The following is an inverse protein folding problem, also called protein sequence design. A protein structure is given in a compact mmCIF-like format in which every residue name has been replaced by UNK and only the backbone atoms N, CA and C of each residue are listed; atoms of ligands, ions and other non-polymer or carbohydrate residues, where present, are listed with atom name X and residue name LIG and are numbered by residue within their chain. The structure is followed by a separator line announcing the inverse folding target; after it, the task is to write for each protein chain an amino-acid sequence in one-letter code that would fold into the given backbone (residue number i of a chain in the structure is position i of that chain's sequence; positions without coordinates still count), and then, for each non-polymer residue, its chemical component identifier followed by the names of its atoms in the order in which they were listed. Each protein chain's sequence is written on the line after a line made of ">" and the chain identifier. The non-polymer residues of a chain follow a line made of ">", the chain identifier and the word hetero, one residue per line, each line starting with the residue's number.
data_IF_606000987328
#
_entry.id   IF_606000987328
#
_cell.length_a   1.000
_cell.length_b   1.000
_cell.length_c   1.000
_cell.angle_alpha   90.00
_cell.angle_beta   90.00
_cell.angle_gamma   90.00
#
_symmetry.space_group_name_H-M   'P 1'
#
loop_
_entity.id
_entity.type
_entity.pdbx_description
1 polymer ?
#
# COMPACT_ATOMS: atom_id res chain seq x y z
N UNK A 1 -0.21 -5.93 24.73
CA UNK A 1 1.22 -5.81 24.21
C UNK A 1 1.16 -4.67 23.56
N UNK A 2 2.44 -3.95 23.59
CA UNK A 2 3.22 -2.67 23.01
C UNK A 2 4.30 -3.28 22.20
N UNK A 3 3.65 -2.38 20.61
CA UNK A 3 4.79 -2.54 19.89
C UNK A 3 5.96 -1.99 19.91
N UNK A 4 6.73 -2.23 19.26
CA UNK A 4 8.23 -2.42 19.41
C UNK A 4 8.61 -1.16 18.51
N UNK A 5 8.88 -0.02 18.95
CA UNK A 5 9.41 1.09 18.37
C UNK A 5 11.15 1.37 18.18
N UNK A 6 11.84 0.81 17.59
CA UNK A 6 12.99 0.93 17.23
C UNK A 6 13.85 2.32 17.16
N UNK A 7 15.43 2.56 17.71
CA UNK A 7 15.93 3.76 17.53
C UNK A 7 16.27 4.07 16.09
N UNK A 8 15.99 5.59 16.19
CA UNK A 8 15.53 5.98 14.68
C UNK A 8 16.88 5.93 13.81
N UNK A 9 17.13 5.92 12.41
CA UNK A 9 17.56 5.12 11.87
C UNK A 9 19.02 4.10 12.02
N UNK A 10 18.63 3.31 12.77
CA UNK A 10 19.23 1.66 13.12
C UNK A 10 19.40 0.69 12.19
N UNK A 11 18.05 0.67 11.21
CA UNK A 11 17.49 -0.36 10.09
C UNK A 11 18.44 -0.28 9.16
N UNK A 12 19.58 -1.49 9.33
CA UNK A 12 20.96 -1.58 8.42
C UNK A 12 20.51 -1.57 7.35
N UNK A 13 20.13 -2.45 6.81
CA UNK A 13 19.52 -2.79 5.21
C UNK A 13 18.64 -1.55 4.72
N UNK A 14 17.67 -0.90 5.66
CA UNK A 14 16.91 0.22 4.78
C UNK A 14 17.69 1.44 4.32
N UNK A 15 18.74 1.91 5.81
CA UNK A 15 20.07 2.73 5.30
C UNK A 15 20.84 2.22 4.39
N UNK A 16 21.55 1.25 4.24
CA UNK A 16 22.15 1.04 2.78
C UNK A 16 21.22 1.14 1.66
N UNK A 17 20.27 0.58 1.63
CA UNK A 17 18.97 0.86 0.36
C UNK A 17 19.04 2.45 0.22
N UNK A 18 19.10 3.32 1.02
CA UNK A 18 18.88 4.73 1.06
C UNK A 18 19.63 5.33 0.45
N UNK A 19 21.41 5.06 1.06
CA UNK A 19 22.20 5.56 0.33
C UNK A 19 22.64 5.14 -1.05
N UNK A 20 22.02 4.13 -1.71
CA UNK A 20 22.45 3.76 -2.78
C UNK A 20 21.26 4.35 -3.87
N UNK A 21 20.02 4.72 -3.16
CA UNK A 21 18.77 5.08 -4.13
C UNK A 21 18.47 7.23 -4.32
N UNK A 22 19.43 7.78 -4.68
CA UNK A 22 19.49 9.52 -4.28
C UNK A 22 18.00 9.81 -4.83
N UNK A 23 17.20 9.39 -5.58
CA UNK A 23 15.84 9.55 -5.83
C UNK A 23 14.94 9.69 -4.72
N UNK A 24 15.38 8.61 -3.68
CA UNK A 24 14.31 8.87 -2.50
C UNK A 24 14.54 10.40 -1.37
N UNK A 25 13.09 10.93 -1.31
CA UNK A 25 12.98 11.84 -0.50
C UNK A 25 13.40 11.61 0.87
N UNK A 26 13.77 12.75 1.28
CA UNK A 26 13.81 12.74 2.99
C UNK A 26 12.27 13.04 3.52
N UNK A 27 12.12 12.54 4.28
CA UNK A 27 10.47 12.09 5.49
C UNK A 27 11.12 12.48 6.57
N UNK A 28 12.03 12.25 7.28
CA UNK A 28 11.73 12.85 8.54
C UNK A 28 12.50 14.63 8.79
N UNK A 29 11.55 15.04 10.26
CA UNK A 29 11.46 14.35 10.73
C UNK A 29 10.01 13.84 10.24
N UNK A 30 9.09 12.68 10.44
CA UNK A 30 7.71 12.39 10.03
C UNK A 30 6.96 13.38 10.55
N UNK A 31 5.89 13.89 10.00
CA UNK A 31 4.47 14.96 10.93
C UNK A 31 3.90 14.26 11.73
N UNK A 32 3.07 14.53 13.12
CA UNK A 32 2.76 14.29 14.12
C UNK A 32 1.32 12.92 13.50
N UNK A 33 1.19 13.46 12.46
CA UNK A 33 -0.32 12.98 11.89
C UNK A 33 0.13 11.39 11.12
N UNK A 34 1.06 11.70 10.10
CA UNK A 34 1.48 10.44 9.67
C UNK A 34 2.39 9.28 10.90
N UNK A 35 3.16 10.19 11.92
CA UNK A 35 3.50 8.91 12.35
C UNK A 35 2.29 8.50 13.71
N UNK A 36 1.19 9.47 14.19
CA UNK A 36 -0.25 8.59 14.40
C UNK A 36 -0.76 7.63 13.41
N UNK A 37 -0.86 7.98 12.23
CA UNK A 37 -1.48 6.88 11.46
C UNK A 37 -0.53 5.63 11.44
N UNK A 38 0.70 6.06 11.35
CA UNK A 38 1.77 4.39 11.41
C UNK A 38 1.52 3.33 12.74
N UNK A 39 1.77 4.18 14.05
CA UNK A 39 1.34 4.03 15.13
C UNK A 39 -0.15 3.44 15.57
N UNK A 40 -0.82 3.75 15.02
CA UNK A 40 -2.05 3.20 15.52
C UNK A 40 -2.61 1.86 14.45
N UNK A 41 -2.56 2.12 12.94
CA UNK A 41 -2.31 0.68 12.16
C UNK A 41 -1.10 0.08 12.74
N UNK A 42 -0.38 -0.38 13.29
CA UNK A 42 0.68 -1.22 13.47
C UNK A 42 -0.05 -1.76 15.03
N UNK A 43 -0.63 -0.69 15.63
CA UNK A 43 -0.96 -1.61 16.68
C UNK A 43 -2.29 -2.30 16.74
N UNK A 44 -3.18 -1.78 15.94
CA UNK A 44 -4.47 -2.30 15.29
C UNK A 44 -4.45 -3.64 14.12
N UNK A 45 -3.11 -3.64 13.50
CA UNK A 45 -3.13 -5.11 13.42
C UNK A 45 -2.15 -6.08 13.82
N UNK A 46 -1.31 -5.58 14.91
CA UNK A 46 -0.72 -6.39 16.08
C UNK A 46 -2.16 -7.16 16.92
N UNK A 47 -2.65 -6.27 17.40
CA UNK A 47 -4.10 -6.58 18.17
C UNK A 47 -5.10 -7.93 17.73
N UNK A 48 -5.22 -7.37 15.85
CA UNK A 48 -6.07 -8.32 15.49
C UNK A 48 -5.37 -9.79 15.04
N UNK A 49 -4.08 -9.93 14.28
CA UNK A 49 -3.32 -10.94 15.22
C UNK A 49 -3.59 -11.96 15.87
N UNK A 50 -3.90 -11.16 17.17
CA UNK A 50 -3.66 -11.82 18.29
C UNK A 50 -5.46 -12.20 18.69
N UNK A 51 -5.71 -11.35 18.09
CA UNK A 51 -7.55 -11.41 18.66
C UNK A 51 -8.20 -13.45 16.80
N UNK A 52 -7.30 -12.86 16.15
CA UNK A 52 -8.21 -13.99 15.05
C UNK A 52 -7.44 -15.55 15.15
N UNK A 53 -5.49 -15.00 15.48
CA UNK A 53 -4.95 -16.41 15.38
C UNK A 53 -3.94 -16.94 16.78
N UNK A 54 -4.54 -15.94 17.52
CA UNK A 54 -3.73 -16.18 19.45
C UNK A 54 -2.10 -16.21 19.04
N UNK A 55 -1.68 -15.26 17.73
CA UNK A 55 -0.27 -15.21 17.85
C UNK A 55 0.00 -14.15 18.12
N UNK A 56 1.19 -14.14 18.99
CA UNK A 56 2.16 -12.38 18.84
C UNK A 56 3.43 -12.67 18.44
N UNK A 57 3.48 -10.74 17.60
CA UNK A 57 3.94 -10.63 16.34
C UNK A 57 5.12 -10.17 17.34
N UNK A 58 6.57 -9.93 16.98
CA UNK A 58 7.60 -9.98 17.12
C UNK A 58 8.41 -8.93 16.12
N UNK A 59 7.75 -7.83 15.53
CA UNK A 59 8.50 -6.63 14.78
C UNK A 59 8.22 -5.53 15.51
N UNK A 60 9.68 -4.87 14.78
CA UNK A 60 9.53 -3.37 14.68
C UNK A 60 9.17 -2.70 14.21
N UNK A 61 8.91 -1.56 14.40
CA UNK A 61 8.77 0.06 13.56
C UNK A 61 10.14 0.31 13.83
N UNK A 62 10.80 1.30 12.29
CA UNK A 62 11.56 1.69 12.07
C UNK A 62 11.51 2.88 11.54
N UNK A 63 12.25 3.92 11.95
CA UNK A 63 11.76 5.56 11.34
C UNK A 63 13.67 5.94 10.91
N UNK A 64 13.53 6.14 9.55
CA UNK A 64 14.76 7.32 9.55
C UNK A 64 14.72 7.97 8.12
N UNK A 65 15.85 8.61 7.89
CA UNK A 65 15.56 9.82 7.01
C UNK A 65 15.12 9.57 5.91
N UNK A 66 14.77 8.42 5.15
CA UNK A 66 13.97 8.61 3.61
C UNK A 66 13.50 6.98 4.03
N UNK A 67 13.02 6.49 5.49
CA UNK A 67 12.19 5.10 5.38
C UNK A 67 11.08 5.50 6.73
N UNK A 68 9.81 4.62 5.99
CA UNK A 68 9.27 3.93 7.46
C UNK A 68 8.86 2.83 7.18
N UNK A 69 9.63 1.80 7.85
CA UNK A 69 9.74 0.79 7.83
C UNK A 69 8.58 -0.83 8.79
N UNK A 70 8.68 -1.51 8.92
CA UNK A 70 7.95 -2.69 9.87
C UNK A 70 7.91 -4.09 9.74
N UNK A 71 8.87 -4.72 10.77
CA UNK A 71 9.13 -5.92 10.51
C UNK A 71 10.83 -6.20 11.17
N UNK A 72 11.47 -7.33 10.91
CA UNK A 72 12.43 -6.87 11.26
C UNK A 72 13.82 -7.12 10.88
N UNK A 73 14.92 -6.92 11.39
CA UNK A 73 16.68 -6.38 10.40
C UNK A 73 17.11 -7.60 10.63
N UNK A 74 16.32 -8.80 10.17
CA UNK A 74 16.84 -9.78 9.53
C UNK A 74 17.24 -9.97 8.10
N UNK A 75 18.02 -10.82 7.67
CA UNK A 75 17.78 -11.56 5.97
C UNK A 75 16.50 -11.83 5.47
N UNK A 76 16.42 -12.15 4.51
CA UNK A 76 14.91 -12.55 4.16
C UNK A 76 14.69 -14.34 4.73
N UNK A 77 14.28 -14.02 5.42
CA UNK A 77 13.14 -15.20 6.05
C UNK A 77 11.50 -14.70 6.11
N UNK A 78 10.63 -15.83 5.05
CA UNK A 78 9.46 -15.60 5.61
C UNK A 78 8.82 -15.58 6.46
N UNK A 79 8.03 -14.59 6.98
CA UNK A 79 7.51 -13.80 8.10
C UNK A 79 8.33 -12.82 8.92
N UNK A 80 9.78 -12.70 8.91
CA UNK A 80 10.44 -11.85 9.08
C UNK A 80 10.75 -10.50 7.95
N UNK A 81 10.72 -10.73 6.93
CA UNK A 81 11.01 -9.30 6.23
C UNK A 81 10.30 -8.25 6.69
N UNK A 82 10.93 -7.01 6.15
CA UNK A 82 10.49 -5.96 6.34
C UNK A 82 9.69 -5.15 5.59
N UNK A 83 8.59 -4.47 5.51
CA UNK A 83 7.50 -3.76 4.65
C UNK A 83 7.36 -2.53 5.05
N UNK A 84 7.42 -1.37 4.21
CA UNK A 84 7.49 0.28 4.61
C UNK A 84 7.16 0.68 3.63
N UNK A 85 7.13 2.61 3.74
CA UNK A 85 7.43 3.49 2.65
C UNK A 85 8.27 3.80 2.68
N UNK A 86 8.41 4.48 1.78
CA UNK A 86 9.30 5.82 1.27
C UNK A 86 8.56 6.67 -0.14
N UNK A 87 9.32 8.29 0.17
CA UNK A 87 8.53 9.13 -0.81
C UNK A 87 9.82 8.99 -1.83
N UNK A 88 9.43 9.24 -3.09
CA UNK A 88 10.18 9.24 -4.56
C UNK A 88 10.46 10.66 -5.16
N UNK A 89 11.19 11.24 -5.35
CA UNK A 89 11.41 12.75 -6.55
C UNK A 89 10.96 12.84 -8.03
N UNK A 90 9.50 11.67 -8.21
CA UNK A 90 9.47 11.12 -9.37
C UNK A 90 7.81 11.93 -9.50
N UNK A 91 7.31 12.24 -10.66
CA UNK A 91 6.15 12.96 -11.34
C UNK A 91 5.54 12.14 -11.44
N UNK A 92 4.37 12.32 -10.84
CA UNK A 92 3.61 12.73 -9.44
C UNK A 92 4.77 12.34 -8.49
N UNK A 93 5.14 13.62 -7.47
CA UNK A 93 5.34 13.00 -6.28
C UNK A 93 4.88 12.33 -5.59
N UNK A 94 4.78 11.17 -4.98
CA UNK A 94 4.26 10.27 -4.26
C UNK A 94 4.56 9.71 -3.18
N UNK A 95 3.89 8.56 -2.72
CA UNK A 95 4.29 7.35 -2.22
C UNK A 95 4.81 6.29 -2.33
N UNK A 96 5.46 5.25 -1.75
CA UNK A 96 5.70 4.32 -2.60
C UNK A 96 5.92 3.09 -1.49
N UNK A 97 5.41 1.58 -1.69
CA UNK A 97 5.67 0.89 -1.00
C UNK A 97 6.75 0.20 -1.04
N UNK A 98 7.95 -0.28 0.27
CA UNK A 98 8.76 -1.29 -0.31
C UNK A 98 8.54 -2.49 0.69
N UNK A 99 9.17 -3.36 -0.27
CA UNK A 99 10.06 -4.68 0.79
C UNK A 99 11.02 -5.35 0.51
N UNK A 100 11.79 -6.10 1.46
CA UNK A 100 12.76 -6.56 1.30
C UNK A 100 12.91 -7.78 0.62
N UNK A 101 13.60 -7.42 -0.76
CA UNK A 101 13.69 -8.81 -1.51
C UNK A 101 15.17 -9.22 -1.37
N UNK A 102 15.51 -10.56 -2.86
CA UNK A 102 16.59 -11.18 -2.57
C UNK A 102 17.67 -10.20 -2.55
N UNK A 103 18.84 -10.80 -1.58
CA UNK A 103 20.28 -10.11 -1.58
C UNK A 103 20.05 -9.04 -0.68
N UNK A 104 19.19 -8.34 -0.06
CA UNK A 104 19.19 -7.39 0.85
C UNK A 104 18.90 -6.20 -0.41
N UNK A 105 17.72 -6.58 -1.28
CA UNK A 105 18.02 -5.41 -1.85
C UNK A 105 16.02 -4.88 -1.54
N UNK A 106 15.52 -3.84 -2.05
CA UNK A 106 14.45 -3.49 -2.24
C UNK A 106 13.63 -3.52 -3.79
N UNK A 107 12.58 -4.38 -3.38
CA UNK A 107 11.48 -4.81 -4.36
C UNK A 107 10.14 -3.75 -3.95
N UNK A 108 9.21 -3.15 -4.93
CA UNK A 108 7.96 -2.80 -5.20
C UNK A 108 7.35 -3.81 -4.06
N UNK A 109 6.47 -2.90 -3.14
CA UNK A 109 5.62 -3.58 -2.40
C UNK A 109 4.34 -4.13 -2.92
N UNK A 110 4.23 -3.54 -4.20
CA UNK A 110 2.75 -4.04 -4.75
C UNK A 110 2.47 -3.05 -5.68
N UNK A 111 2.28 -1.62 -5.28
CA UNK A 111 2.07 -0.59 -5.54
C UNK A 111 3.11 0.07 -6.37
N UNK A 112 3.06 0.97 -7.32
CA UNK A 112 3.79 2.03 -7.71
C UNK A 112 3.80 3.23 -6.93
N UNK A 113 2.58 3.24 -6.92
CA UNK A 113 2.96 5.06 -6.17
C UNK A 113 1.32 5.48 -5.64
N UNK A 114 1.32 6.27 -4.72
CA UNK A 114 0.41 6.76 -4.23
C UNK A 114 0.34 8.36 -3.79
N UNK A 115 -1.09 8.72 -3.44
CA UNK A 115 -0.84 10.44 -3.58
C UNK A 115 -0.38 10.95 -1.87
N UNK A 116 -0.78 9.79 -1.11
CA UNK A 116 -0.97 10.06 0.33
C UNK A 116 -0.23 9.18 0.79
N UNK A 117 0.07 9.39 2.26
CA UNK A 117 1.32 8.50 3.63
C UNK A 117 0.08 7.36 3.83
N UNK A 118 -0.79 7.74 4.39
CA UNK A 118 -2.02 7.10 4.67
C UNK A 118 -2.95 6.01 3.49
N UNK A 119 -2.59 6.20 2.06
CA UNK A 119 -2.77 5.07 1.38
C UNK A 119 -1.90 3.65 1.27
N UNK A 120 -0.51 4.79 1.44
CA UNK A 120 0.81 3.79 1.20
C UNK A 120 0.75 3.18 2.66
N UNK A 121 0.51 3.43 3.71
CA UNK A 121 0.33 2.65 4.94
C UNK A 121 -0.57 1.91 5.44
N UNK A 122 -1.47 2.00 4.74
CA UNK A 122 -2.82 1.17 4.33
C UNK A 122 -2.36 -0.10 3.91
N UNK A 123 -1.47 -0.08 2.53
CA UNK A 123 -1.46 -1.03 1.51
C UNK A 123 0.14 -1.86 2.27
N UNK A 124 0.46 -1.31 3.22
CA UNK A 124 1.78 -1.66 4.23
C UNK A 124 0.66 -2.65 5.04
N UNK A 125 0.08 -2.05 5.77
CA UNK A 125 -0.82 -2.84 6.70
C UNK A 125 -1.62 -4.25 5.75
N UNK A 126 -1.96 -4.27 4.62
CA UNK A 126 -3.01 -4.64 3.80
C UNK A 126 -1.92 -5.68 3.93
N UNK A 127 -1.12 -5.76 2.92
CA UNK A 127 -0.04 -6.97 2.94
C UNK A 127 0.69 -7.73 3.78
N UNK A 128 0.88 -7.06 5.56
CA UNK A 128 0.65 -7.62 6.50
C UNK A 128 -0.24 -8.14 7.11
N UNK A 129 -1.50 -8.10 6.69
CA UNK A 129 -2.28 -9.06 6.71
C UNK A 129 -2.65 -10.30 5.65
N UNK A 130 -2.74 -10.39 4.65
CA UNK A 130 -2.15 -10.77 3.57
C UNK A 130 -1.42 -12.23 4.19
N UNK A 131 0.07 -12.00 4.51
CA UNK A 131 0.76 -12.57 4.89
C UNK A 131 0.16 -13.58 5.66
N UNK A 132 -0.58 -13.31 6.69
CA UNK A 132 -1.32 -14.54 7.77
C UNK A 132 -2.45 -15.20 6.89
N UNK A 133 -3.08 -14.83 5.66
CA UNK A 133 -4.46 -15.47 5.03
C UNK A 133 -3.66 -16.34 3.69
N UNK A 134 -2.66 -15.65 3.27
CA UNK A 134 -2.15 -16.21 1.87
C UNK A 134 -2.27 -17.63 2.01
N UNK A 135 -1.60 -18.41 2.33
CA UNK A 135 -1.17 -19.81 2.95
C UNK A 135 -2.33 -20.81 3.89
N UNK A 136 -3.25 -19.81 4.39
CA UNK A 136 -4.56 -20.41 4.67
C UNK A 136 -4.97 -21.45 4.38
N UNK A 137 -5.54 -22.89 4.46
CA UNK A 137 -6.19 -23.39 3.90
C UNK A 137 -7.70 -23.20 3.60
N UNK A 138 -8.17 -21.88 3.95
CA UNK A 138 -9.44 -21.47 3.54
C UNK A 138 -8.98 -20.62 2.34
N UNK A 139 -7.97 -20.04 2.55
CA UNK A 139 -7.87 -18.98 1.43
C UNK A 139 -7.08 -19.87 0.28
N UNK A 140 -6.28 -20.64 0.53
CA UNK A 140 -6.43 -21.74 -0.53
C UNK A 140 -7.24 -22.27 -1.23
N UNK A 141 -7.89 -23.20 -0.52
CA UNK A 141 -9.34 -23.73 -0.64
C UNK A 141 -10.03 -23.12 -1.49
N UNK A 142 -10.55 -21.43 -1.57
CA UNK A 142 -11.14 -20.75 -1.69
C UNK A 142 -10.50 -20.10 -3.21
N UNK A 143 -9.36 -20.41 -3.90
CA UNK A 143 -8.79 -19.91 -4.20
C UNK A 143 -8.11 -18.37 -4.76
N UNK A 144 -8.53 -17.62 -3.56
CA UNK A 144 -8.05 -16.29 -3.60
C UNK A 144 -6.88 -15.48 -3.53
N UNK A 145 -6.48 -14.50 -4.53
CA UNK A 145 -5.50 -13.72 -4.81
C UNK A 145 -5.82 -12.50 -3.96
N UNK A 146 -6.61 -11.80 -3.80
CA UNK A 146 -7.04 -10.51 -2.74
C UNK A 146 -7.93 -10.87 -1.88
N UNK A 147 -8.30 -9.53 -0.55
CA UNK A 147 -9.13 -9.70 -0.18
C UNK A 147 -10.76 -9.34 -0.71
N UNK A 148 -10.82 -8.47 -1.63
CA UNK A 148 -11.92 -8.24 -2.27
C UNK A 148 -12.28 -8.48 -3.74
N UNK A 149 -10.87 -9.39 -4.02
CA UNK A 149 -10.74 -10.00 -5.60
C UNK A 149 -11.42 -8.79 -6.79
N UNK A 150 -12.41 -9.40 -7.56
CA UNK A 150 -12.54 -8.14 -8.62
C UNK A 150 -13.52 -6.99 -8.02
N UNK A 151 -13.68 -7.24 -6.81
CA UNK A 151 -14.88 -6.44 -6.70
C UNK A 151 -14.45 -4.80 -6.24
N UNK A 152 -15.02 -3.95 -7.18
CA UNK A 152 -14.61 -2.54 -7.15
C UNK A 152 -15.87 -1.72 -6.04
N UNK A 153 -15.17 -0.99 -5.36
CA UNK A 153 -15.97 -0.43 -4.27
C UNK A 153 -16.89 0.87 -5.14
N UNK A 154 -17.84 1.03 -4.75
CA UNK A 154 -19.01 1.85 -5.28
C UNK A 154 -18.43 3.26 -5.39
N UNK A 155 -17.69 3.75 -4.15
CA UNK A 155 -17.08 5.07 -4.11
C UNK A 155 -15.57 5.41 -4.88
N UNK A 156 -15.39 4.33 -5.57
CA UNK A 156 -13.88 4.39 -6.20
C UNK A 156 -14.37 4.32 -7.83
N UNK A 157 -13.40 5.01 -8.54
CA UNK A 157 -13.18 5.31 -9.74
C UNK A 157 -11.68 4.56 -10.26
N UNK A 158 -11.58 4.11 -11.41
CA UNK A 158 -10.25 3.78 -12.10
C UNK A 158 -10.09 4.32 -14.12
N UNK A 159 -8.89 4.27 -13.81
CA UNK A 159 -8.68 4.85 -15.20
C UNK A 159 -7.23 3.88 -15.60
N UNK A 160 -7.32 2.99 -17.03
CA UNK A 160 -6.33 2.11 -17.73
C UNK A 160 -5.56 3.00 -18.48
N UNK A 161 -4.22 2.45 -17.68
CA UNK A 161 -2.73 3.55 -18.07
C UNK A 161 -2.34 2.12 -19.47
N UNK A 162 -2.21 2.08 -20.62
CA UNK A 162 -1.59 1.43 -21.46
C UNK A 162 0.42 1.33 -21.43
N UNK A 163 0.60 0.32 -21.96
CA UNK A 163 2.28 0.81 -21.98
C UNK A 163 2.86 1.58 -22.37
N UNK A 164 1.89 2.54 -23.58
CA UNK A 164 2.84 3.94 -23.62
C UNK A 164 2.26 5.08 -23.06
N UNK A 165 1.62 4.69 -22.09
CA UNK A 165 0.91 5.85 -21.42
C UNK A 165 -0.23 6.81 -21.69
N UNK A 166 -0.84 5.95 -22.90
CA UNK A 166 -1.92 6.44 -23.49
C UNK A 166 -3.01 5.98 -22.27
N UNK A 167 -4.93 6.34 -22.76
CA UNK A 167 -5.05 5.66 -21.31
C UNK A 167 -6.43 5.09 -22.43
N UNK A 168 -6.52 4.04 -22.08
CA UNK A 168 -7.61 2.90 -22.28
C UNK A 168 -9.19 3.15 -21.62
N UNK A 169 -10.25 3.98 -22.54
CA UNK A 169 -11.40 3.90 -21.57
C UNK A 169 -12.34 2.31 -21.81
N UNK A 170 -12.17 1.73 -20.76
CA UNK A 170 -13.11 0.99 -20.81
C UNK A 170 -14.30 1.57 -20.13
N UNK A 171 -15.73 1.17 -20.50
CA UNK A 171 -16.67 1.53 -20.67
C UNK A 171 -17.56 1.55 -19.49
N UNK A 172 -17.17 1.13 -18.51
CA UNK A 172 -18.08 1.00 -16.86
C UNK A 172 -17.55 1.93 -16.11
N UNK A 173 -18.56 3.13 -15.53
CA UNK A 173 -18.26 4.20 -14.55
C UNK A 173 -16.91 4.95 -14.27
N UNK A 174 -17.00 5.33 -15.80
CA UNK A 174 -15.20 6.17 -16.13
C UNK A 174 -15.06 7.66 -15.89
N UNK A 175 -16.40 8.69 -15.52
CA UNK A 175 -16.51 10.01 -16.21
C UNK A 175 -15.97 10.69 -15.12
N UNK A 176 -15.10 10.66 -14.39
CA UNK A 176 -14.55 11.42 -12.76
C UNK A 176 -13.63 11.18 -12.75
N UNK A 177 -12.45 10.05 -12.64
CA UNK A 177 -11.20 9.51 -12.81
C UNK A 177 -10.59 10.40 -14.16
N UNK A 178 -11.51 10.67 -14.90
CA UNK A 178 -10.77 10.60 -16.49
C UNK A 178 -10.36 12.35 -16.58
N UNK A 179 -11.47 13.08 -15.93
CA UNK A 179 -10.69 14.38 -15.90
C UNK A 179 -9.80 15.13 -15.18
N UNK A 180 -9.90 14.14 -13.89
CA UNK A 180 -8.06 14.67 -13.16
C UNK A 180 -7.36 13.80 -13.65
N UNK A 181 -7.06 12.65 -14.25
CA UNK A 181 -6.06 12.55 -14.79
C UNK A 181 -5.80 12.99 -16.19
N UNK A 182 -6.65 13.52 -16.75
CA UNK A 182 -5.99 14.59 -18.23
C UNK A 182 -5.87 15.60 -17.40
N UNK A 183 -6.13 16.40 -16.51
CA UNK A 183 -6.05 17.60 -16.34
C UNK A 183 -4.41 17.47 -15.52
N UNK A 184 -3.88 16.22 -14.63
CA UNK A 184 -3.18 16.14 -14.16
C UNK A 184 -1.59 16.05 -15.21
N UNK A 185 -2.21 15.07 -16.02
CA UNK A 185 -1.22 14.47 -17.18
C UNK A 185 -0.89 15.64 -18.29
N UNK A 186 -1.60 16.52 -18.18
CA UNK A 186 -1.09 18.20 -19.07
C UNK A 186 0.00 18.48 -18.54
N UNK A 187 0.23 18.55 -17.23
CA UNK A 187 0.68 18.65 -15.98
C UNK A 187 2.39 18.25 -16.40
N UNK A 188 1.91 16.96 -16.20
CA UNK A 188 2.99 15.83 -16.58
C UNK A 188 4.20 16.00 -17.60
N UNK A 189 3.37 16.49 -18.93
CA UNK A 189 4.04 16.53 -20.18
C UNK A 189 4.31 17.77 -20.31
N UNK A 190 4.34 19.10 -19.60
CA UNK A 190 4.93 19.96 -19.83
C UNK A 190 6.67 20.48 -19.13
N UNK A 191 6.84 19.13 -18.32
CA UNK A 191 7.91 19.39 -17.88
C UNK A 191 9.21 18.35 -18.25
N UNK A 192 10.36 18.80 -18.21
CA UNK A 192 12.11 18.49 -18.64
C UNK A 192 12.32 17.33 -16.56
N UNK A 193 11.32 17.17 -16.69
CA UNK A 193 11.40 16.19 -14.90
C UNK A 193 11.76 14.45 -15.44
N UNK A 194 12.53 13.81 -14.78
CA UNK A 194 12.70 12.12 -14.81
C UNK A 194 10.74 12.03 -14.94
N UNK A 195 10.70 11.42 -15.75
CA UNK A 195 8.85 11.06 -16.02
C UNK A 195 8.83 9.61 -15.07
N UNK A 196 7.58 9.39 -14.84
CA UNK A 196 7.23 8.06 -14.78
C UNK A 196 8.23 7.08 -15.09
N UNK A 197 8.05 5.85 -13.94
CA UNK A 197 8.68 4.74 -15.25
C UNK A 197 7.22 4.50 -15.85
N UNK A 198 6.97 4.49 -17.47
CA UNK A 198 5.91 4.62 -17.96
C UNK A 198 5.61 2.79 -18.27
N UNK A 199 4.59 2.64 -17.71
CA UNK A 199 4.32 1.04 -17.59
C UNK A 199 2.60 1.27 -17.42
N UNK A 200 2.13 -0.09 -18.26
CA UNK A 200 0.89 -0.19 -18.08
C UNK A 200 0.35 -0.50 -16.34
N UNK A 201 -1.05 0.00 -16.31
CA UNK A 201 -1.58 -0.20 -15.20
C UNK A 201 -2.69 0.24 -14.99
N UNK A 202 -3.60 0.32 -13.99
CA UNK A 202 -4.27 1.15 -13.54
C UNK A 202 -4.22 2.04 -12.13
N UNK A 203 -4.89 3.07 -12.67
CA UNK A 203 -5.01 4.55 -11.51
C UNK A 203 -6.36 4.34 -10.79
N UNK A 204 -6.65 4.04 -9.85
CA UNK A 204 -7.44 4.87 -8.98
C UNK A 204 -7.80 5.63 -8.20
N UNK A 205 -9.33 5.99 -7.66
CA UNK A 205 -9.60 7.46 -7.21
C UNK A 205 -10.80 7.06 -6.40
N UNK A 206 -10.45 8.03 -5.04
CA UNK A 206 -11.89 7.85 -4.39
C UNK A 206 -12.86 8.81 -5.31
N UNK A 207 -13.87 8.73 -5.23
CA UNK A 207 -15.05 9.46 -5.95
C UNK A 207 -15.42 10.73 -5.33
N UNK A 208 -15.27 10.78 -3.71
CA UNK A 208 -15.27 11.86 -2.65
C UNK A 208 -14.32 12.68 -2.70
N UNK A 209 -13.00 11.76 -2.55
CA UNK A 209 -11.90 13.01 -2.68
C UNK A 209 -11.20 12.71 -3.95
N UNK A 210 -10.90 13.38 -5.02
CA UNK A 210 -10.06 12.71 -6.30
C UNK A 210 -8.69 13.18 -6.13
N UNK A 211 -8.45 13.69 -5.17
CA UNK A 211 -6.89 14.20 -4.50
C UNK A 211 -5.76 12.73 -4.24
N UNK A 212 -7.19 11.66 -3.40
CA UNK A 212 -6.77 10.42 -3.13
C UNK A 212 -6.63 9.48 -4.24
N UNK A 213 -5.38 8.99 -4.32
CA UNK A 213 -5.28 7.82 -5.92
C UNK A 213 -4.12 7.53 -5.46
N UNK A 214 -4.02 6.03 -5.98
CA UNK A 214 -3.27 5.03 -6.51
C UNK A 214 -2.78 4.96 -7.64
N UNK A 215 -1.77 4.26 -8.06
CA UNK A 215 -1.15 3.41 -9.36
C UNK A 215 -0.95 1.95 -8.75
N UNK A 216 -1.46 1.24 -9.77
CA UNK A 216 -1.55 0.16 -9.34
C UNK A 216 -0.94 -0.52 -10.96
N UNK A 217 0.25 -1.77 -11.02
CA UNK A 217 0.12 -2.41 -12.35
C UNK A 217 -0.94 -3.69 -12.69
N UNK A 218 -1.55 -4.06 -11.62
CA UNK A 218 -2.63 -4.78 -11.57
C UNK A 218 -4.14 -4.61 -11.39
N UNK A 219 -5.08 -5.30 -11.87
CA UNK A 219 -6.41 -4.80 -11.56
C UNK A 219 -7.25 -5.52 -10.63
N UNK A 220 -6.98 -7.03 -10.25
CA UNK A 220 -7.49 -8.08 -9.41
C UNK A 220 -6.96 -7.59 -8.04
N UNK A 221 -6.15 -6.17 -7.72
CA UNK A 221 -5.37 -5.67 -6.62
C UNK A 221 -6.14 -4.50 -6.23
N UNK A 222 -7.82 -4.59 -6.09
CA UNK A 222 -8.45 -3.01 -5.99
C UNK A 222 -8.68 -3.12 -4.80
N UNK A 223 -8.22 -4.07 -3.39
CA UNK A 223 -8.00 -3.88 -2.34
C UNK A 223 -7.44 -2.49 -1.53
N UNK A 224 -6.99 -1.71 -1.84
CA UNK A 224 -6.72 -0.59 -0.65
C UNK A 224 -7.65 0.48 -1.44
N UNK A 225 -8.93 0.55 -2.60
CA UNK A 225 -9.78 1.24 -2.73
C UNK A 225 -10.66 1.08 -1.83
N UNK A 226 -11.18 0.03 -1.31
CA UNK A 226 -11.71 -0.35 -0.28
C UNK A 226 -11.24 0.50 0.90
N UNK A 227 -10.04 1.02 0.88
CA UNK A 227 -9.64 2.29 2.60
C UNK A 227 -9.55 3.46 2.00
N UNK A 228 -10.51 3.76 0.96
CA UNK A 228 -10.31 4.96 0.58
C UNK A 228 -11.53 5.97 1.60
N UNK A 229 -11.45 6.39 2.13
CA UNK A 229 -12.28 7.38 3.21
C UNK A 229 -12.30 6.89 4.43
N UNK A 230 -11.75 5.49 4.43
CA UNK A 230 -11.43 4.65 6.04
C UNK A 230 -10.92 5.04 7.03
N UNK A 231 -10.89 5.21 8.07
CA UNK A 231 -9.40 4.92 9.22
C UNK A 231 -8.66 4.15 9.05
N UNK A 232 -7.59 4.29 9.24
CA UNK A 232 -6.66 2.66 9.19
C UNK A 232 -7.37 1.90 9.93
N UNK A 233 -7.78 1.75 11.19
CA UNK A 233 -8.13 0.97 11.90
C UNK A 233 -9.12 0.05 11.82
N UNK A 234 -10.24 1.20 10.69
CA UNK A 234 -11.60 0.47 9.86
C UNK A 234 -11.05 -0.57 8.80
N UNK A 235 -10.46 0.17 8.22
CA UNK A 235 -9.58 -0.53 6.69
C UNK A 235 -8.75 -2.04 7.68
N UNK A 236 -7.92 -1.95 8.48
CA UNK A 236 -7.53 -3.38 9.11
C UNK A 236 -8.52 -4.01 9.29
N UNK A 237 -9.58 -3.86 9.89
CA UNK A 237 -10.42 -4.51 11.05
C UNK A 237 -10.96 -5.54 9.76
N UNK A 238 -12.10 -4.45 8.71
CA UNK A 238 -12.18 -4.58 7.36
C UNK A 238 -11.46 -5.94 6.59
N UNK A 239 -10.14 -5.91 6.56
CA UNK A 239 -9.31 -7.15 5.95
C UNK A 239 -9.19 -8.24 7.24
N UNK A 240 -9.17 -8.11 8.25
CA UNK A 240 -9.44 -9.36 9.05
C UNK A 240 -11.04 -9.97 9.05
N UNK A 241 -12.10 -9.07 8.96
CA UNK A 241 -13.26 -9.71 8.35
C UNK A 241 -13.54 -10.36 7.34
N UNK A 242 -12.80 -9.74 6.36
CA UNK A 242 -13.33 -10.38 5.04
C UNK A 242 -12.13 -11.44 4.76
N UNK A 243 -11.26 -12.05 5.31
CA UNK A 243 -10.12 -12.63 5.67
C UNK A 243 -10.49 -14.22 6.08
N UNK A 244 -11.60 -13.65 6.36
CA UNK A 244 -12.24 -15.10 7.49
C UNK A 244 -13.75 -15.47 6.41
N UNK A 245 -13.98 -14.57 5.38
CA UNK A 245 -15.38 -14.63 5.09
C UNK A 245 -15.22 -16.23 3.99
N UNK A 246 -16.13 -17.16 4.18
CA UNK A 246 -16.18 -18.52 3.16
C UNK A 246 -16.45 -18.20 2.04
N UNK A 247 -17.19 -16.87 1.66
CA UNK A 247 -17.73 -16.38 0.51
C UNK A 247 -17.65 -14.74 0.19
N UNK A 248 -17.13 -14.38 -1.06
CA UNK A 248 -17.27 -13.01 -1.61
C UNK A 248 -18.11 -12.32 -1.35
N UNK A 249 -19.52 -12.93 -1.96
CA UNK A 249 -20.79 -12.66 -1.95
C UNK A 249 -21.73 -11.82 -0.30
N UNK A 250 -20.82 -12.45 0.48
CA UNK A 250 -21.39 -12.05 2.13
C UNK A 250 -20.60 -10.42 2.12
N UNK A 251 -19.97 -10.40 1.51
CA UNK A 251 -19.25 -8.81 1.54
C UNK A 251 -20.36 -7.75 1.07
N UNK A 252 -21.26 -8.10 0.61
CA UNK A 252 -22.03 -6.69 -0.09
C UNK A 252 -22.90 -6.41 1.16
N UNK A 253 -22.49 -5.54 2.28
CA UNK A 253 -23.19 -5.06 3.43
C UNK A 253 -22.45 -4.63 4.65
N UNK A 254 -20.58 -5.53 4.37
CA UNK A 254 -19.95 -4.93 5.91
C UNK A 254 -19.53 -3.39 5.65
N UNK A 255 -20.20 -2.47 4.91
CA UNK A 255 -19.90 -0.87 4.77
C UNK A 255 -21.28 -0.50 4.62
#
# INVERSE_FOLDING_TARGET
>A
MTMQVMDYASHKIANVNSDNRPWYLPIAPLDDSDWSLAVRGVQCYEKKVSEYFGEKVDRGLWLGDKYLMYGTDSPLELGGRYLGVRRRNQLPSGWCVTSLCDRNEEGSGGIDQTSSFDLAWKYVMRNCVLDHFIDSELWVGLGRRSFFGNKIVQNSSYVQVCADGSLNPHVDNFSQGNEWWEAYREILMKGDLEKLSPGPGFVFFSTDNPRDWYKNVWLDSSDLSWGFDLDIEDYISLLFTVGNVKSLDKIDGLI
#
